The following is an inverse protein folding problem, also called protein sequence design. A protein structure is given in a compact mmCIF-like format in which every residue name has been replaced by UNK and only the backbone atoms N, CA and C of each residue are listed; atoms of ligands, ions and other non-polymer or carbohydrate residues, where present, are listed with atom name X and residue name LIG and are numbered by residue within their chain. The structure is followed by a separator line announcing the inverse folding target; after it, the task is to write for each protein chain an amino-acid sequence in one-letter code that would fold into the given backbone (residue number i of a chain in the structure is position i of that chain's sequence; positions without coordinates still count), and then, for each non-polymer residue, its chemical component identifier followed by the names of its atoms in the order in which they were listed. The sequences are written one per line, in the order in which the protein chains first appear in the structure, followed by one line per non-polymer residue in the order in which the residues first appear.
data_IF_544312727915
#
_entry.id   IF_544312727915
#
_cell.length_a   1.000
_cell.length_b   1.000
_cell.length_c   1.000
_cell.angle_alpha   90.00
_cell.angle_beta   90.00
_cell.angle_gamma   90.00
#
_symmetry.space_group_name_H-M   'P 1'
#
loop_
_entity.id
_entity.type
_entity.pdbx_description
1 polymer ?
#
# COMPACT_ATOMS: atom_id res chain seq x y z
N UNK A 1 -1.43 -18.70 -0.39
CA UNK A 1 -2.65 -18.93 0.11
C UNK A 1 -2.57 -20.40 0.37
N UNK A 2 -2.16 -21.71 -0.51
CA UNK A 2 -2.27 -23.06 -0.62
C UNK A 2 -1.84 -23.31 0.69
N UNK A 3 -0.93 -23.00 1.93
CA UNK A 3 -0.78 -23.45 3.35
C UNK A 3 -1.63 -23.08 4.27
N UNK A 4 -1.96 -21.84 4.12
CA UNK A 4 -3.27 -21.02 4.93
C UNK A 4 -4.56 -21.67 4.53
N UNK A 5 -4.88 -22.15 3.17
CA UNK A 5 -6.40 -23.20 2.59
C UNK A 5 -6.32 -24.53 3.37
N UNK A 6 -4.96 -24.91 3.64
CA UNK A 6 -4.89 -26.64 4.30
C UNK A 6 -4.77 -26.22 5.28
N UNK A 7 -4.60 -25.62 6.29
CA UNK A 7 -4.96 -25.00 7.68
C UNK A 7 -3.27 -25.64 8.24
N UNK A 8 -2.06 -25.25 6.82
CA UNK A 8 -0.81 -25.24 7.79
C UNK A 8 -0.17 -23.73 8.23
N UNK A 9 -0.45 -23.09 8.50
CA UNK A 9 -0.61 -21.82 8.80
C UNK A 9 -1.95 -21.02 9.59
N UNK A 10 -2.17 -20.79 10.45
CA UNK A 10 -3.34 -20.18 11.10
C UNK A 10 -3.51 -18.46 10.47
N UNK A 11 -2.39 -18.07 9.96
CA UNK A 11 -2.34 -16.73 9.96
C UNK A 11 -1.41 -15.83 8.48
N UNK A 12 -1.70 -15.50 8.03
CA UNK A 12 -0.24 -14.93 6.84
C UNK A 12 -0.78 -13.43 6.44
N UNK A 13 0.60 -12.60 6.39
CA UNK A 13 0.25 -11.60 5.83
C UNK A 13 0.65 -11.59 4.30
N UNK A 14 -0.42 -10.12 3.60
CA UNK A 14 -0.69 -10.97 2.24
C UNK A 14 -0.57 -9.47 1.77
N UNK A 15 -0.12 -9.13 0.57
CA UNK A 15 -0.32 -8.08 -0.15
C UNK A 15 -1.90 -7.84 -0.58
N UNK A 16 -2.46 -6.83 -0.79
CA UNK A 16 -3.70 -6.32 -0.47
C UNK A 16 -4.42 -6.87 -2.10
N UNK A 17 -3.35 -6.84 -3.19
CA UNK A 17 -3.56 -7.40 -4.35
C UNK A 17 -4.64 -8.98 -4.27
N UNK A 18 -3.60 -9.72 -3.58
CA UNK A 18 -4.03 -11.14 -2.50
C UNK A 18 -5.09 -11.22 -2.03
N UNK A 19 -5.92 -10.25 -1.18
CA UNK A 19 -6.81 -10.65 -0.09
C UNK A 19 -7.83 -10.31 -0.93
N UNK A 20 -8.84 -10.85 -1.05
CA UNK A 20 -10.31 -11.15 -1.27
C UNK A 20 -11.51 -11.08 -0.11
N UNK A 21 -11.07 -10.74 1.33
CA UNK A 21 -11.69 -11.73 2.42
C UNK A 21 -12.32 -10.04 3.02
N UNK A 22 -13.24 -9.71 3.23
CA UNK A 22 -13.69 -8.65 3.81
C UNK A 22 -13.73 -8.69 4.95
N UNK A 23 -12.98 -9.65 5.84
CA UNK A 23 -12.28 -10.37 7.56
C UNK A 23 -11.04 -9.35 7.67
N UNK A 24 -10.38 -9.43 6.48
CA UNK A 24 -9.19 -9.25 6.52
C UNK A 24 -8.91 -7.60 7.81
N UNK A 25 -7.61 -8.11 8.14
CA UNK A 25 -7.15 -6.67 8.72
C UNK A 25 -6.06 -5.99 8.15
N UNK A 26 -6.12 -4.38 8.11
CA UNK A 26 -5.04 -3.89 7.30
C UNK A 26 -4.18 -4.05 8.85
N UNK A 27 -2.44 -3.95 8.61
CA UNK A 27 -1.25 -3.79 9.41
C UNK A 27 -1.59 -2.96 10.38
N UNK A 28 -1.96 -2.21 9.46
CA UNK A 28 -1.74 -0.11 9.74
C UNK A 28 -2.56 0.11 10.99
N UNK A 29 -4.03 -0.42 10.80
CA UNK A 29 -5.22 -0.86 11.49
C UNK A 29 -4.88 -1.28 13.01
N UNK A 30 -4.33 -2.33 13.09
CA UNK A 30 -3.76 -3.37 14.04
C UNK A 30 -2.49 -2.75 14.72
N UNK A 31 -1.75 -1.77 14.23
CA UNK A 31 -0.87 -1.32 15.01
C UNK A 31 -0.96 0.66 15.43
N UNK A 32 -1.85 1.13 14.72
CA UNK A 32 -2.28 2.32 15.12
C UNK A 32 -0.90 3.34 14.91
N UNK A 33 -0.72 2.90 12.99
CA UNK A 33 -0.30 3.67 12.09
C UNK A 33 -0.45 3.93 10.96
N UNK A 34 0.32 5.36 10.78
CA UNK A 34 -0.31 5.81 9.07
C UNK A 34 -0.22 4.30 7.92
N UNK A 35 -1.20 5.16 7.36
CA UNK A 35 -0.54 3.78 5.87
C UNK A 35 0.85 4.01 5.77
N UNK A 36 1.08 2.47 5.23
CA UNK A 36 2.59 1.85 4.75
C UNK A 36 2.97 1.99 4.04
N UNK A 37 2.18 3.16 3.18
CA UNK A 37 3.12 3.93 2.10
C UNK A 37 3.26 5.76 2.44
N UNK A 38 4.39 6.25 2.64
CA UNK A 38 4.25 7.71 2.54
C UNK A 38 5.70 8.04 1.69
N UNK A 39 5.37 9.62 1.68
CA UNK A 39 6.06 10.58 0.73
C UNK A 39 6.43 11.68 1.77
N UNK A 40 7.78 11.60 1.67
CA UNK A 40 8.50 12.58 2.04
C UNK A 40 8.59 14.13 1.09
N UNK A 41 8.14 15.14 1.19
CA UNK A 41 7.81 16.60 0.49
C UNK A 41 8.97 17.28 1.28
N UNK A 42 10.20 17.98 0.67
CA UNK A 42 11.10 19.08 0.79
C UNK A 42 10.95 19.90 0.24
N UNK A 43 9.44 21.10 0.01
CA UNK A 43 9.16 22.33 -0.46
C UNK A 43 7.73 22.33 -0.14
N UNK A 44 7.47 23.33 -1.44
CA UNK A 44 5.96 22.93 -1.34
C UNK A 44 4.89 21.44 -1.87
N UNK A 45 4.28 20.86 -0.93
CA UNK A 45 3.54 20.50 -1.16
C UNK A 45 2.37 20.31 -2.15
N UNK A 46 1.77 21.38 -2.38
CA UNK A 46 0.36 21.04 -3.19
C UNK A 46 0.86 20.95 -5.02
N UNK A 47 1.75 21.13 -5.23
CA UNK A 47 1.89 20.62 -6.90
C UNK A 47 2.23 18.95 -6.82
N UNK A 48 2.95 18.22 -5.43
CA UNK A 48 2.96 16.99 -5.85
C UNK A 48 1.62 16.20 -5.50
N UNK A 49 0.89 16.82 -4.45
CA UNK A 49 -0.44 16.33 -3.99
C UNK A 49 -0.83 16.12 -4.94
N UNK A 50 -1.41 17.41 -5.94
CA UNK A 50 -1.94 17.52 -7.23
C UNK A 50 -1.57 16.27 -8.78
N UNK A 51 -0.51 16.28 -8.56
CA UNK A 51 -0.49 15.31 -9.37
C UNK A 51 -0.59 13.78 -9.24
N UNK A 52 -0.21 13.81 -8.17
CA UNK A 52 -0.81 12.28 -7.13
C UNK A 52 -1.96 12.14 -6.62
N UNK A 53 -2.81 13.07 -6.40
CA UNK A 53 -4.82 12.68 -6.66
C UNK A 53 -5.29 12.60 -8.38
N UNK A 54 -4.64 13.47 -8.78
CA UNK A 54 -4.92 13.18 -10.39
C UNK A 54 -4.29 11.64 -11.39
N UNK A 55 -3.34 11.04 -10.41
CA UNK A 55 -3.22 10.10 -11.18
C UNK A 55 -4.16 8.80 -10.05
N UNK A 56 -4.55 9.39 -8.94
CA UNK A 56 -5.33 8.46 -8.59
C UNK A 56 -6.96 8.31 -8.99
N UNK A 57 -7.24 9.65 -9.65
CA UNK A 57 -8.86 9.83 -10.27
C UNK A 57 -8.27 8.74 -11.76
N UNK A 58 -7.16 9.16 -12.19
CA UNK A 58 -6.79 8.25 -13.48
C UNK A 58 -7.34 6.69 -13.34
N UNK A 59 -6.72 5.91 -12.40
CA UNK A 59 -6.14 4.91 -11.34
C UNK A 59 -7.97 4.16 -11.22
N UNK A 60 -8.65 4.89 -11.00
CA UNK A 60 -10.12 5.14 -10.53
C UNK A 60 -10.99 4.90 -11.55
N UNK A 61 -10.84 5.83 -12.80
CA UNK A 61 -11.93 5.99 -13.89
C UNK A 61 -11.56 4.70 -14.64
N UNK A 62 -10.23 4.77 -14.75
CA UNK A 62 -9.71 3.48 -15.61
C UNK A 62 -8.58 2.62 -15.59
N UNK A 63 -9.30 1.52 -14.88
CA UNK A 63 -7.87 0.80 -14.07
C UNK A 63 -7.37 0.00 -15.36
N UNK A 64 -7.96 -0.31 -16.06
CA UNK A 64 -7.59 -1.71 -17.10
C UNK A 64 -6.27 -0.58 -18.02
N UNK A 65 -6.91 0.59 -18.51
CA UNK A 65 -5.68 1.49 -19.04
C UNK A 65 -4.43 1.34 -18.35
N UNK A 66 -5.01 2.23 -16.90
CA UNK A 66 -3.87 2.43 -15.87
C UNK A 66 -2.44 0.90 -15.74
N UNK A 67 -3.59 -0.20 -15.48
CA UNK A 67 -2.65 -0.77 -14.92
C UNK A 67 -1.83 -1.46 -17.08
N UNK A 68 -2.29 -1.18 -17.79
CA UNK A 68 -1.41 -1.42 -18.92
C UNK A 68 -0.01 -0.38 -19.07
N UNK A 69 -0.54 0.96 -18.88
CA UNK A 69 0.26 2.08 -18.17
C UNK A 69 1.77 1.15 -17.54
N UNK A 70 1.39 1.27 -16.36
CA UNK A 70 1.94 0.75 -14.93
C UNK A 70 2.71 -0.88 -15.75
N UNK A 71 2.08 -1.40 -16.26
CA UNK A 71 2.84 -3.05 -16.47
C UNK A 71 4.25 -3.06 -17.31
N UNK A 72 3.71 -1.73 -18.88
CA UNK A 72 4.99 -1.10 -19.85
C UNK A 72 6.16 -0.67 -19.29
N UNK A 73 5.73 0.08 -17.40
CA UNK A 73 7.16 0.82 -17.39
C UNK A 73 7.75 -0.21 -16.32
N UNK A 74 7.26 -1.07 -15.50
CA UNK A 74 7.70 -1.71 -14.44
C UNK A 74 9.17 -2.12 -15.09
N UNK A 75 9.83 -2.54 -14.38
CA UNK A 75 11.03 -3.19 -14.76
C UNK A 75 11.07 -4.39 -14.42
N UNK A 76 9.63 -5.15 -14.18
CA UNK A 76 9.52 -6.53 -13.93
C UNK A 76 7.98 -6.91 -14.52
N UNK A 77 8.13 -8.23 -14.87
CA UNK A 77 7.11 -8.75 -15.61
C UNK A 77 6.16 -8.86 -14.68
N UNK A 78 4.67 -8.17 -14.83
CA UNK A 78 3.45 -8.58 -13.61
C UNK A 78 2.30 -9.02 -14.59
N UNK A 79 1.75 -9.73 -14.25
CA UNK A 79 0.55 -9.88 -14.67
C UNK A 79 -0.61 -8.61 -14.60
N UNK A 80 -1.15 -8.55 -15.82
CA UNK A 80 -2.14 -7.62 -15.93
C UNK A 80 -3.36 -7.74 -14.76
N UNK A 81 -4.01 -8.76 -15.03
CA UNK A 81 -5.01 -9.10 -13.59
C UNK A 81 -4.24 -8.91 -12.33
N UNK A 82 -3.18 -9.21 -11.91
CA UNK A 82 -2.74 -8.69 -10.58
C UNK A 82 -2.97 -7.12 -10.12
N UNK A 83 -1.94 -6.29 -11.75
CA UNK A 83 -1.72 -4.70 -11.08
C UNK A 83 -3.62 -4.31 -11.08
N UNK A 84 -4.42 -4.71 -11.95
CA UNK A 84 -5.94 -3.87 -11.87
C UNK A 84 -5.99 -4.55 -10.52
N UNK A 85 -6.20 -5.83 -10.33
CA UNK A 85 -6.53 -5.78 -8.57
C UNK A 85 -5.87 -4.89 -7.92
N UNK A 86 -4.99 -4.75 -7.72
CA UNK A 86 -4.37 -3.87 -6.95
C UNK A 86 -5.05 -2.56 -6.91
N UNK A 87 -5.35 -2.56 -8.62
CA UNK A 87 -5.68 -0.60 -8.64
C UNK A 87 -7.48 -0.63 -8.15
N UNK A 88 -7.68 -1.81 -7.95
CA UNK A 88 -9.40 -2.11 -7.83
C UNK A 88 -9.55 -2.17 -5.96
N UNK A 89 -8.70 -2.84 -5.45
CA UNK A 89 -8.67 -3.18 -4.23
C UNK A 89 -7.85 -2.39 -2.76
N UNK A 90 -6.98 -1.08 -3.13
CA UNK A 90 -6.46 -0.31 -2.50
C UNK A 90 -7.34 0.67 -2.06
N UNK A 91 -7.23 1.12 -0.53
CA UNK A 91 -7.97 2.38 -0.55
C UNK A 91 -6.97 3.43 -0.48
N UNK A 92 -7.44 4.51 -1.88
CA UNK A 92 -6.60 5.88 -2.47
C UNK A 92 -7.24 7.23 -1.75
N UNK A 93 -5.94 7.83 -1.64
CA UNK A 93 -6.24 8.68 -0.43
C UNK A 93 -4.96 9.61 -0.33
N UNK A 94 -4.86 11.12 -0.11
CA UNK A 94 -3.66 11.87 0.10
C UNK A 94 -3.86 12.32 1.84
N UNK A 95 -3.63 12.03 2.92
CA UNK A 95 -3.45 12.54 3.88
C UNK A 95 -2.09 12.78 4.73
N UNK A 96 -2.15 13.88 5.19
CA UNK A 96 -1.08 14.62 6.66
C UNK A 96 -1.53 13.51 7.38
N UNK A 97 -0.40 12.56 7.58
CA UNK A 97 -0.40 11.29 9.61
C UNK A 97 -0.23 12.49 10.23
N UNK A 98 -1.06 12.22 11.31
CA UNK A 98 -0.51 13.15 12.97
C UNK A 98 0.46 12.76 13.35
N UNK A 99 1.17 13.72 14.28
CA UNK A 99 2.70 13.76 15.05
C UNK A 99 2.33 12.74 15.97
N UNK A 100 1.10 12.45 16.55
CA UNK A 100 1.06 11.05 17.38
C UNK A 100 1.52 10.06 16.27
N UNK A 101 0.52 9.49 14.83
CA UNK A 101 0.66 8.69 14.52
C UNK A 101 2.56 7.76 14.11
N UNK A 102 2.78 9.27 13.55
CA UNK A 102 4.30 9.38 13.35
C UNK A 102 5.53 8.79 14.36
N UNK A 103 4.72 9.38 15.75
CA UNK A 103 5.71 8.86 16.78
C UNK A 103 5.76 7.01 17.55
N UNK A 104 4.34 6.92 16.79
CA UNK A 104 4.12 5.78 17.23
C UNK A 104 4.42 4.65 16.24
N UNK A 105 4.44 5.01 15.16
CA UNK A 105 5.17 3.91 13.94
C UNK A 105 6.81 4.00 14.58
N UNK A 106 7.43 5.35 14.88
CA UNK A 106 8.74 5.13 15.41
C UNK A 106 9.02 4.25 16.82
N UNK A 107 7.80 4.48 17.33
CA UNK A 107 8.34 3.83 19.05
C UNK A 107 8.28 2.49 18.38
N UNK A 108 7.45 1.65 17.74
CA UNK A 108 7.21 0.54 17.00
C UNK A 108 8.69 0.05 16.24
N UNK A 109 8.98 0.11 14.92
CA UNK A 109 10.38 0.34 14.52
C UNK A 109 11.81 0.52 15.34
N UNK A 110 11.51 1.34 16.22
CA UNK A 110 12.50 1.69 17.14
C UNK A 110 12.61 0.43 18.04
N UNK A 111 11.67 -0.13 18.93
CA UNK A 111 11.17 -1.63 19.74
C UNK A 111 11.54 -2.98 18.89
N UNK A 112 10.76 -3.16 17.91
CA UNK A 112 11.15 -4.75 17.01
C UNK A 112 11.55 -4.59 15.73
N UNK A 113 11.95 -3.37 15.48
CA UNK A 113 12.30 -2.94 13.73
C UNK A 113 14.03 -3.45 13.81
N UNK A 114 14.19 -4.30 13.01
CA UNK A 114 15.68 -5.18 12.66
C UNK A 114 15.93 -3.62 11.51
N UNK A 115 16.78 -2.59 12.47
CA UNK A 115 17.59 -2.04 11.70
C UNK A 115 18.99 -2.65 11.28
N UNK A 116 18.85 -3.05 9.86
CA UNK A 116 19.95 -3.72 9.19
C UNK A 116 20.71 -2.59 8.71
N UNK A 117 21.39 -2.05 9.20
CA UNK A 117 22.87 -1.39 8.45
C UNK A 117 23.48 -1.69 7.64
N UNK A 118 22.96 -0.96 6.15
CA UNK A 118 23.53 -1.51 4.92
C UNK A 118 24.68 0.03 4.61
#
# INVERSE_FOLDING_TARGET
MNMLNLGQVQSAVLNVALVNDGNAVFLEDAVGVPGACGIYINGEPEPIINVYEAGIELAREDPEGSAEYVIKNLPVKLPKEFVVNVLRSVKYGVSEPSDRDVDRLISIVNTYGVITNE
#
